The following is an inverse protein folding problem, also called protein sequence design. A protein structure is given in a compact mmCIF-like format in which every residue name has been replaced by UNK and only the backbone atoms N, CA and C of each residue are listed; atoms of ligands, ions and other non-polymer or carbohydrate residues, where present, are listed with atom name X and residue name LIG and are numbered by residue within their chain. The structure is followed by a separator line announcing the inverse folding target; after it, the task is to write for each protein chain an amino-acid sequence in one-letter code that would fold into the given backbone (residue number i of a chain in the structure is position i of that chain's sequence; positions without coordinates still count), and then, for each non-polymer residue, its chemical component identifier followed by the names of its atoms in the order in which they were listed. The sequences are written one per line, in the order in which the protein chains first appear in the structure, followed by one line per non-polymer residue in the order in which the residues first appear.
data_IF_187919367657
#
_entry.id   IF_187919367657
#
_cell.length_a   1.000
_cell.length_b   1.000
_cell.length_c   1.000
_cell.angle_alpha   90.00
_cell.angle_beta   90.00
_cell.angle_gamma   90.00
#
_symmetry.space_group_name_H-M   'P 1'
#
loop_
_entity.id
_entity.type
_entity.pdbx_description
1 polymer ?
#
# COMPACT_ATOMS: atom_id res chain seq x y z
N UNK A 1 42.06 10.10 10.00
CA UNK A 1 41.76 9.14 8.71
C UNK A 1 39.94 9.02 8.80
N UNK A 2 39.03 10.37 8.16
CA UNK A 2 37.80 10.57 8.50
C UNK A 2 37.29 10.17 6.91
N UNK A 3 36.59 8.91 6.96
CA UNK A 3 36.08 8.72 5.44
C UNK A 3 34.76 9.65 5.37
N UNK A 4 35.17 10.85 4.12
CA UNK A 4 33.75 11.47 4.04
C UNK A 4 32.41 11.11 3.98
N UNK A 5 31.39 11.36 3.81
CA UNK A 5 30.19 10.60 3.84
C UNK A 5 29.57 11.38 2.40
N UNK A 6 29.18 10.30 1.25
CA UNK A 6 28.87 11.25 0.08
C UNK A 6 27.51 11.80 0.42
N UNK A 7 26.84 13.08 0.18
CA UNK A 7 26.16 13.78 0.28
C UNK A 7 24.78 12.85 -0.39
N UNK A 8 23.81 12.82 0.40
CA UNK A 8 22.41 11.86 -0.08
C UNK A 8 21.48 12.89 -1.00
N UNK A 9 21.72 12.79 -2.48
CA UNK A 9 21.03 13.02 -3.26
C UNK A 9 19.56 13.77 -2.89
N UNK A 10 19.22 15.01 -2.82
CA UNK A 10 17.90 15.29 -2.39
C UNK A 10 17.36 15.21 -3.40
N UNK A 11 15.85 14.28 -3.64
CA UNK A 11 15.04 14.44 -5.02
C UNK A 11 14.55 16.16 -4.82
N UNK A 12 15.39 16.63 -5.72
CA UNK A 12 14.78 18.06 -5.87
C UNK A 12 13.72 18.27 -6.55
N UNK A 13 12.08 18.13 -6.03
CA UNK A 13 11.05 18.78 -6.69
C UNK A 13 11.46 19.85 -7.26
N UNK A 14 11.77 19.97 -8.44
CA UNK A 14 12.05 21.14 -9.60
C UNK A 14 10.49 21.47 -9.86
N UNK A 15 9.99 22.82 -9.26
CA UNK A 15 8.70 23.48 -9.25
C UNK A 15 8.82 24.19 -10.27
N UNK A 16 8.40 23.54 -11.68
CA UNK A 16 8.67 24.03 -13.16
C UNK A 16 6.92 24.91 -12.98
N UNK A 17 7.20 26.12 -12.85
CA UNK A 17 6.09 27.11 -12.93
C UNK A 17 6.09 27.07 -14.21
N UNK A 18 4.58 25.93 -14.27
CA UNK A 18 3.91 26.46 -15.99
C UNK A 18 4.01 27.55 -15.96
N UNK A 19 3.98 28.29 -17.00
CA UNK A 19 3.40 30.12 -17.10
C UNK A 19 1.94 29.81 -16.93
N UNK A 20 1.77 30.92 -16.88
CA UNK A 20 0.13 31.48 -16.38
C UNK A 20 -1.05 31.40 -17.25
N UNK A 21 -0.79 29.85 -18.31
CA UNK A 21 -1.99 30.44 -18.82
C UNK A 21 -1.77 28.55 -19.61
N UNK A 22 -0.82 27.80 -18.90
CA UNK A 22 -1.36 26.08 -18.88
C UNK A 22 -2.70 25.58 -18.57
N UNK A 23 -3.65 25.29 -20.12
CA UNK A 23 -5.01 24.56 -19.43
C UNK A 23 -4.65 23.26 -19.72
N UNK A 24 -5.17 23.27 -18.41
CA UNK A 24 -5.29 21.51 -17.61
C UNK A 24 -6.53 20.96 -18.78
N UNK A 25 -5.16 19.93 -19.27
CA UNK A 25 -6.48 18.95 -20.48
C UNK A 25 -6.65 17.71 -20.14
N UNK A 26 -6.63 17.06 -18.42
CA UNK A 26 -6.24 15.92 -17.80
C UNK A 26 -6.45 15.97 -16.41
N UNK A 27 -6.86 15.02 -15.43
CA UNK A 27 -6.07 14.39 -14.79
C UNK A 27 -6.76 13.08 -14.37
N UNK A 28 -5.26 12.35 -14.02
CA UNK A 28 -5.25 11.36 -13.74
C UNK A 28 -4.90 11.02 -12.16
N UNK A 29 -5.70 10.16 -11.75
CA UNK A 29 -5.96 9.72 -10.48
C UNK A 29 -5.21 8.37 -10.34
N UNK A 30 -4.88 8.21 -9.22
CA UNK A 30 -4.06 6.64 -8.41
C UNK A 30 -5.43 6.55 -7.93
N UNK A 31 -5.71 5.16 -7.76
CA UNK A 31 -6.88 4.43 -7.65
C UNK A 31 -7.05 4.19 -5.90
N UNK A 32 -6.07 3.72 -5.02
CA UNK A 32 -5.68 3.24 -4.20
C UNK A 32 -5.42 4.23 -3.29
N UNK A 33 -5.73 4.65 -2.23
CA UNK A 33 -5.10 5.59 -1.34
C UNK A 33 -5.72 6.85 -1.54
N UNK A 34 -5.98 7.14 -2.63
CA UNK A 34 -6.47 8.70 -3.18
C UNK A 34 -8.17 8.91 -3.62
N UNK A 35 -9.07 7.71 -4.21
CA UNK A 35 -9.86 7.97 -4.77
C UNK A 35 -10.84 7.15 -3.45
N UNK A 36 -10.30 5.57 -2.89
CA UNK A 36 -10.94 4.26 -2.67
C UNK A 36 -9.80 4.33 -1.18
N UNK A 37 -10.66 4.10 0.21
CA UNK A 37 -9.87 3.25 1.16
C UNK A 37 -9.77 1.85 0.64
N UNK A 38 -9.00 1.26 0.13
CA UNK A 38 -8.32 -0.39 0.61
C UNK A 38 -7.80 -0.77 1.08
N UNK A 39 -6.74 0.52 1.60
CA UNK A 39 -5.88 -0.22 2.44
C UNK A 39 -6.36 -0.76 4.03
N UNK A 40 -7.38 -0.27 4.22
CA UNK A 40 -7.94 -1.08 5.65
C UNK A 40 -8.53 -2.12 5.10
N UNK A 41 -9.40 -2.84 4.12
CA UNK A 41 -9.75 -4.33 3.75
C UNK A 41 -8.44 -4.81 3.47
N UNK A 42 -7.23 -4.59 3.10
CA UNK A 42 -6.40 -5.21 2.95
C UNK A 42 -5.89 -5.50 3.87
N UNK A 43 -5.50 -4.75 4.94
CA UNK A 43 -4.90 -4.86 6.65
C UNK A 43 -5.78 -6.20 7.02
N UNK A 44 -7.31 -6.00 7.12
CA UNK A 44 -8.24 -6.73 7.39
C UNK A 44 -7.98 -8.31 7.30
N UNK A 45 -7.93 -8.06 5.97
CA UNK A 45 -7.52 -9.34 5.48
C UNK A 45 -6.41 -10.20 5.67
N UNK A 46 -5.77 -9.56 5.51
CA UNK A 46 -3.86 -10.25 6.18
C UNK A 46 -3.99 -10.69 7.15
N UNK A 47 -4.82 -9.57 8.65
CA UNK A 47 -5.13 -10.00 9.42
C UNK A 47 -5.65 -11.06 9.80
N UNK A 48 -7.02 -11.15 9.31
CA UNK A 48 -7.34 -13.08 9.26
C UNK A 48 -6.17 -13.96 8.91
N UNK A 49 -5.68 -14.20 8.18
CA UNK A 49 -4.32 -15.33 8.02
C UNK A 49 -3.34 -15.47 9.14
N UNK A 50 -3.20 -13.97 9.82
CA UNK A 50 -2.39 -13.74 10.83
C UNK A 50 -2.64 -14.32 12.20
N UNK A 51 -4.08 -14.28 12.73
CA UNK A 51 -4.69 -14.36 13.79
C UNK A 51 -5.07 -15.88 14.32
N UNK A 52 -4.80 -16.50 12.84
CA UNK A 52 -5.21 -18.39 13.62
C UNK A 52 -3.45 -18.54 14.10
N UNK A 53 -3.00 -18.32 14.22
CA UNK A 53 -1.06 -18.40 14.05
C UNK A 53 -1.03 -17.37 15.55
N UNK A 54 -2.23 -16.56 16.25
CA UNK A 54 -1.49 -15.87 17.68
C UNK A 54 -0.49 -14.98 17.01
N UNK A 55 -0.59 -14.69 15.75
CA UNK A 55 0.26 -13.45 15.24
C UNK A 55 -0.81 -12.31 15.05
N UNK A 56 -0.06 -10.77 14.82
CA UNK A 56 -0.57 -9.14 14.97
C UNK A 56 -0.15 -8.97 13.75
N UNK A 57 -0.99 -8.31 12.76
CA UNK A 57 -0.46 -7.58 11.62
C UNK A 57 -0.71 -6.28 12.16
N UNK A 58 0.85 -5.44 12.11
CA UNK A 58 0.78 -3.77 12.93
C UNK A 58 0.71 -2.91 11.72
N UNK A 59 0.51 -1.46 12.40
CA UNK A 59 1.24 -0.80 10.87
C UNK A 59 2.80 -0.53 10.76
N UNK A 60 3.26 -0.87 11.80
CA UNK A 60 4.86 -1.02 11.63
C UNK A 60 5.18 -2.13 10.12
N UNK A 61 4.31 -3.35 10.48
CA UNK A 61 4.46 -4.29 9.54
C UNK A 61 3.99 -3.89 8.19
N UNK A 62 2.79 -2.92 7.96
CA UNK A 62 2.20 -2.60 6.85
C UNK A 62 2.94 -1.47 5.93
N UNK A 63 3.64 -0.62 6.61
CA UNK A 63 4.66 0.05 6.23
C UNK A 63 5.88 0.03 5.71
N UNK A 64 6.24 -1.60 5.92
CA UNK A 64 7.29 -2.25 5.41
C UNK A 64 6.95 -2.95 3.99
N UNK A 65 5.98 -2.86 3.93
CA UNK A 65 5.15 -3.72 2.01
C UNK A 65 4.46 -2.77 1.55
N UNK A 66 4.17 -1.47 2.30
CA UNK A 66 3.65 -0.57 1.47
C UNK A 66 4.02 0.11 0.08
N UNK A 67 3.33 -0.07 -1.11
CA UNK A 67 4.41 0.22 -2.63
C UNK A 67 4.93 -0.68 -3.09
N UNK A 68 5.13 -1.89 -2.17
CA UNK A 68 5.85 -3.50 -2.99
C UNK A 68 4.55 -4.06 -4.09
N UNK A 69 5.07 -4.46 -5.14
CA UNK A 69 4.65 -5.37 -5.81
C UNK A 69 4.33 -6.59 -5.70
N UNK A 70 4.95 -7.15 -4.33
CA UNK A 70 5.07 -8.38 -3.72
C UNK A 70 4.61 -8.27 -2.48
N UNK A 71 3.83 -9.42 -2.21
CA UNK A 71 3.19 -10.03 -0.76
C UNK A 71 4.75 -10.29 0.03
N UNK A 72 5.74 -10.35 0.71
CA UNK A 72 6.32 -11.19 1.33
C UNK A 72 6.54 -11.65 3.04
N UNK A 73 5.53 -13.13 2.74
CA UNK A 73 5.33 -13.47 3.97
C UNK A 73 5.99 -14.05 4.73
N UNK A 74 7.23 -14.60 4.23
CA UNK A 74 8.46 -15.27 5.30
C UNK A 74 8.98 -13.65 5.49
N UNK A 75 9.51 -12.42 5.44
CA UNK A 75 9.36 -11.23 5.80
C UNK A 75 8.85 -11.14 7.12
N UNK A 76 7.16 -10.72 7.12
CA UNK A 76 6.15 -10.59 7.85
C UNK A 76 6.21 -11.48 8.77
N UNK A 77 6.33 -12.75 8.59
CA UNK A 77 6.26 -13.92 9.70
C UNK A 77 7.18 -13.67 10.87
N UNK A 78 8.76 -13.65 9.98
CA UNK A 78 9.87 -13.39 11.18
C UNK A 78 9.71 -12.07 11.82
N UNK A 79 9.17 -10.61 11.28
CA UNK A 79 9.12 -9.72 11.81
C UNK A 79 8.11 -10.04 13.25
N UNK A 80 6.93 -10.87 12.96
CA UNK A 80 6.07 -11.13 13.83
C UNK A 80 7.21 -12.12 14.77
N UNK A 81 8.00 -12.51 15.05
CA UNK A 81 8.75 -12.98 15.58
C UNK A 81 8.45 -14.74 15.70
N UNK A 82 7.97 -15.02 14.74
CA UNK A 82 7.83 -16.30 14.56
C UNK A 82 9.30 -17.21 14.18
N UNK A 83 8.87 -18.52 14.53
CA UNK A 83 10.39 -19.44 14.68
C UNK A 83 10.41 -19.69 13.14
N UNK A 84 11.92 -20.23 12.63
CA UNK A 84 12.23 -20.85 11.67
C UNK A 84 11.67 -21.49 11.08
N UNK A 85 11.28 -22.46 11.78
CA UNK A 85 10.65 -24.23 11.28
C UNK A 85 9.40 -23.41 10.95
N UNK A 86 8.39 -22.23 11.75
CA UNK A 86 7.06 -21.69 11.62
C UNK A 86 6.92 -21.47 10.71
N UNK A 87 8.25 -20.52 10.15
CA UNK A 87 8.14 -19.24 9.12
C UNK A 87 7.72 -20.21 7.60
N UNK A 88 8.91 -21.77 7.52
CA UNK A 88 8.75 -22.32 6.65
C UNK A 88 7.53 -22.95 6.58
N UNK A 89 6.89 -23.38 7.28
CA UNK A 89 5.84 -24.05 7.51
C UNK A 89 4.48 -23.09 6.77
N UNK A 90 4.07 -21.78 7.27
CA UNK A 90 3.65 -20.94 7.15
C UNK A 90 3.68 -20.14 5.76
N UNK A 91 4.78 -19.95 5.41
CA UNK A 91 5.14 -19.67 4.29
C UNK A 91 4.54 -20.31 3.30
N UNK A 92 4.45 -21.90 2.97
CA UNK A 92 3.85 -22.73 2.07
C UNK A 92 2.42 -22.34 1.87
N UNK A 93 2.01 -22.14 2.91
CA UNK A 93 0.27 -22.17 2.98
C UNK A 93 -0.29 -20.57 2.58
N UNK A 94 0.64 -19.61 2.72
CA UNK A 94 0.75 -18.16 2.71
C UNK A 94 0.48 -17.58 1.14
N UNK A 95 -0.40 -17.36 0.82
CA UNK A 95 -0.64 -16.74 -0.83
C UNK A 95 1.04 -15.66 -1.11
N UNK A 96 1.69 -16.04 -2.32
CA UNK A 96 2.42 -15.55 -2.51
C UNK A 96 2.18 -13.71 -3.42
N UNK A 97 0.80 -13.81 -3.36
CA UNK A 97 -0.09 -11.96 -4.09
C UNK A 97 -1.27 -12.12 -3.40
N UNK A 98 -1.93 -10.79 -2.92
CA UNK A 98 -3.26 -10.67 -2.60
C UNK A 98 -3.42 -10.25 -3.65
N UNK A 99 -3.99 -11.10 -4.89
CA UNK A 99 -4.56 -10.74 -5.74
C UNK A 99 -5.37 -11.71 -6.22
N UNK A 100 -5.81 -12.95 -5.33
CA UNK A 100 -6.58 -14.38 -5.67
C UNK A 100 -8.38 -13.40 -5.75
N UNK A 101 -9.24 -14.44 -6.34
CA UNK A 101 -10.63 -13.67 -6.51
C UNK A 101 -11.25 -13.27 -5.16
N UNK A 102 -11.04 -14.58 -3.88
CA UNK A 102 -11.36 -14.34 -2.66
C UNK A 102 -11.12 -13.39 -2.12
N UNK A 103 -9.50 -12.66 -2.23
CA UNK A 103 -9.11 -11.65 -1.95
C UNK A 103 -10.13 -10.02 -2.57
N UNK A 104 -10.11 -10.37 -3.90
CA UNK A 104 -10.21 -9.48 -4.62
C UNK A 104 -11.94 -8.94 -4.47
N UNK A 105 -13.07 -10.38 -3.81
CA UNK A 105 -14.31 -9.87 -3.69
C UNK A 105 -14.58 -9.39 -2.10
N UNK A 106 -13.33 -10.06 -1.22
CA UNK A 106 -13.36 -9.27 0.10
C UNK A 106 -12.99 -7.89 0.05
N UNK A 107 -11.95 -7.17 -0.80
CA UNK A 107 -11.46 -5.76 -0.68
C UNK A 107 -12.68 -5.23 -1.11
N UNK A 108 -13.50 -5.68 -2.51
CA UNK A 108 -14.84 -4.99 -2.78
C UNK A 108 -16.00 -4.36 -2.23
N UNK A 109 -16.14 -5.69 -1.08
CA UNK A 109 -17.46 -5.15 -0.42
C UNK A 109 -16.63 -4.70 0.38
N UNK A 110 -15.69 -4.04 0.80
CA UNK A 110 -15.34 -3.04 2.54
C UNK A 110 -14.56 -2.08 1.66
N UNK A 111 -14.37 -2.12 -0.08
CA UNK A 111 -13.99 -0.30 -0.29
C UNK A 111 -15.12 0.73 0.20
N UNK A 112 -14.41 1.89 1.08
CA UNK A 112 -14.84 2.79 1.18
C UNK A 112 -14.69 4.30 0.19
N UNK A 113 -15.47 5.00 -0.43
CA UNK A 113 -14.55 6.31 -1.16
C UNK A 113 -13.97 7.39 -0.16
N UNK A 114 -13.20 7.82 -0.62
CA UNK A 114 -12.09 8.58 0.27
C UNK A 114 -13.09 10.26 0.25
N UNK A 115 -12.94 11.04 1.31
CA UNK A 115 -14.14 11.79 1.70
C UNK A 115 -13.42 12.72 0.58
N UNK A 116 -14.41 13.44 -0.36
CA UNK A 116 -14.05 14.38 -1.00
C UNK A 116 -13.46 14.05 -2.39
N UNK A 117 -13.53 13.08 -2.70
CA UNK A 117 -12.81 12.49 -3.90
C UNK A 117 -14.20 12.37 -4.82
N UNK A 118 -15.59 12.27 -4.55
CA UNK A 118 -16.66 12.23 -5.34
C UNK A 118 -16.69 13.70 -6.04
N UNK A 119 -16.70 14.79 -4.49
CA UNK A 119 -16.94 15.81 -4.78
C UNK A 119 -16.11 16.46 -6.20
N UNK A 120 -14.43 16.50 -5.68
CA UNK A 120 -13.64 16.23 -6.72
C UNK A 120 -14.02 15.89 -8.21
N UNK A 121 -14.26 15.20 -8.36
CA UNK A 121 -14.45 14.21 -9.65
C UNK A 121 -15.96 15.17 -10.36
N UNK A 122 -16.78 15.23 -9.83
CA UNK A 122 -17.71 16.10 -10.15
C UNK A 122 -17.59 17.55 -10.49
N UNK A 123 -16.44 18.30 -10.04
CA UNK A 123 -15.94 19.57 -9.78
C UNK A 123 -15.21 19.47 -11.37
N UNK A 124 -14.49 17.83 -11.64
CA UNK A 124 -13.30 18.51 -12.51
C UNK A 124 -14.55 18.61 -14.07
N UNK A 125 -15.25 17.53 -13.62
CA UNK A 125 -16.32 17.26 -14.87
C UNK A 125 -17.24 18.55 -15.51
N UNK A 126 -17.58 19.38 -14.57
CA UNK A 126 -18.07 20.88 -15.15
C UNK A 126 -17.36 21.67 -15.83
N UNK A 127 -15.95 21.55 -15.45
CA UNK A 127 -15.19 22.45 -16.49
C UNK A 127 -15.39 22.27 -17.52
#
# INVERSE_FOLDING_TARGET
DGAASAPKASLGVKRQRTGANARVAGVIFDLDGTLIDSERATCAWIQSWFSPHGLEWTTELHGQIMGTTQFFPRRCLAMCGADPARVEALSKVMPDRLTTPEYNEYVAEKLTIKPGAQALVRRLEAF
#
